data_IF_697622721181
#
_entry.id   IF_697622721181
#
_cell.length_a   1.000
_cell.length_b   1.000
_cell.length_c   1.000
_cell.angle_alpha   90.00
_cell.angle_beta   90.00
_cell.angle_gamma   90.00
#
_symmetry.space_group_name_H-M   'P 1'
#
loop_
_entity.id
_entity.type
_entity.pdbx_description
1 polymer ?
#
# COMPACT_ATOMS: atom_id res chain seq x y z
N UNK A 1 -30.14 10.45 -16.29
CA UNK A 1 -28.55 10.43 -17.10
C UNK A 1 -27.89 10.30 -16.14
N UNK A 2 -27.16 8.58 -15.94
CA UNK A 2 -26.27 7.89 -15.09
C UNK A 2 -25.15 7.86 -15.74
N UNK A 3 -24.12 8.79 -15.09
CA UNK A 3 -22.82 8.36 -15.52
C UNK A 3 -22.03 7.80 -14.61
N UNK A 4 -22.43 6.11 -13.86
CA UNK A 4 -21.78 5.02 -13.09
C UNK A 4 -20.15 5.25 -13.75
N UNK A 5 -19.18 6.36 -13.63
CA UNK A 5 -17.82 5.68 -13.73
C UNK A 5 -17.97 4.41 -12.44
N UNK A 6 -17.83 2.99 -13.31
CA UNK A 6 -17.85 1.62 -12.81
C UNK A 6 -16.11 1.74 -13.25
N UNK A 7 -15.31 1.59 -12.09
CA UNK A 7 -13.86 1.16 -12.15
C UNK A 7 -14.20 0.05 -11.75
N UNK A 8 -13.59 -0.65 -12.81
CA UNK A 8 -13.34 -2.14 -13.09
C UNK A 8 -12.87 -2.94 -11.88
N UNK A 9 -13.68 -3.77 -11.05
CA UNK A 9 -13.02 -4.37 -10.25
C UNK A 9 -11.96 -4.97 -10.45
N UNK A 10 -11.06 -4.50 -10.12
CA UNK A 10 -9.53 -5.63 -9.86
C UNK A 10 -9.84 -6.41 -9.52
N UNK A 11 -9.78 -7.68 -10.85
CA UNK A 11 -10.14 -9.35 -10.32
C UNK A 11 -8.64 -9.47 -9.78
N UNK A 12 -8.66 -9.44 -8.79
CA UNK A 12 -6.94 -10.07 -7.67
C UNK A 12 -7.33 -11.61 -8.70
N UNK A 13 -6.61 -11.81 -9.46
CA UNK A 13 -6.22 -13.23 -9.41
C UNK A 13 -5.43 -13.94 -8.21
N UNK A 14 -5.96 -14.58 -7.32
CA UNK A 14 -5.69 -14.80 -5.78
C UNK A 14 -4.87 -16.23 -6.10
N UNK A 15 -3.85 -16.09 -6.92
CA UNK A 15 -2.66 -17.46 -7.33
C UNK A 15 -2.45 -17.59 -5.82
N UNK A 16 -2.53 -19.23 -5.21
CA UNK A 16 -2.17 -19.38 -3.86
C UNK A 16 -0.43 -18.96 -3.90
N UNK A 17 -0.49 -18.16 -2.82
CA UNK A 17 1.37 -18.08 -2.65
C UNK A 17 1.94 -18.13 -1.13
N UNK A 18 2.90 -18.91 -1.39
CA UNK A 18 3.41 -19.41 0.45
C UNK A 18 4.59 -19.18 0.48
N UNK A 19 5.00 -17.76 1.12
CA UNK A 19 6.34 -17.37 1.22
C UNK A 19 7.07 -18.31 2.86
N UNK A 20 8.15 -18.47 2.57
CA UNK A 20 8.85 -19.26 3.51
C UNK A 20 10.23 -18.78 3.86
N UNK A 21 10.85 -18.78 4.94
CA UNK A 21 12.18 -18.48 5.41
C UNK A 21 12.46 -19.71 5.86
N UNK A 22 14.19 -20.10 5.18
CA UNK A 22 14.51 -21.05 5.13
C UNK A 22 16.14 -20.31 5.44
N UNK A 23 16.75 -21.32 6.99
CA UNK A 23 17.83 -20.98 7.31
C UNK A 23 18.87 -22.03 6.66
N UNK A 24 20.14 -21.57 5.86
CA UNK A 24 21.12 -22.77 5.80
C UNK A 24 22.34 -22.00 6.15
N UNK A 25 23.62 -22.60 6.67
CA UNK A 25 24.41 -21.80 7.37
C UNK A 25 23.96 -20.52 8.29
N UNK A 26 23.15 -20.92 8.80
CA UNK A 26 22.62 -19.78 9.88
C UNK A 26 22.37 -18.35 9.02
N UNK A 27 22.06 -18.33 7.75
CA UNK A 27 21.43 -17.26 6.74
C UNK A 27 20.75 -17.40 6.50
N UNK A 28 19.53 -16.35 6.44
CA UNK A 28 18.35 -16.71 6.22
C UNK A 28 17.89 -16.29 4.20
N UNK A 29 17.15 -16.88 3.89
CA UNK A 29 16.55 -17.10 2.60
C UNK A 29 15.59 -17.39 2.01
N UNK A 30 15.02 -16.78 1.35
CA UNK A 30 13.73 -16.19 1.08
C UNK A 30 13.05 -17.03 -0.50
N UNK A 31 12.07 -17.69 0.18
CA UNK A 31 11.18 -18.79 -0.59
C UNK A 31 10.03 -18.15 -0.82
N UNK A 32 9.15 -18.19 -2.24
CA UNK A 32 8.20 -17.95 -2.31
C UNK A 32 7.82 -19.32 -3.61
N UNK A 33 6.67 -19.50 -2.80
CA UNK A 33 6.12 -21.01 -3.70
C UNK A 33 4.95 -20.32 -4.22
N UNK A 34 4.22 -20.46 -5.39
CA UNK A 34 2.91 -19.99 -6.02
C UNK A 34 2.33 -20.82 -7.43
N UNK A 35 1.20 -20.26 -8.08
CA UNK A 35 0.82 -21.24 -9.01
C UNK A 35 -0.17 -22.24 -8.31
N UNK A 36 -1.17 -22.57 -8.83
CA UNK A 36 -1.86 -23.76 -8.92
C UNK A 36 -1.16 -25.04 -8.56
N UNK A 37 -1.38 -25.97 -7.25
CA UNK A 37 -1.19 -26.56 -6.00
C UNK A 37 0.72 -25.85 -5.40
N UNK A 38 1.29 -24.35 -5.17
CA UNK A 38 2.37 -24.09 -5.20
C UNK A 38 3.48 -24.52 -6.20
N UNK A 39 3.54 -25.00 -7.52
CA UNK A 39 4.35 -26.12 -8.28
C UNK A 39 5.55 -24.97 -8.34
N UNK A 40 5.23 -23.42 -8.65
CA UNK A 40 5.99 -22.90 -8.92
C UNK A 40 7.14 -22.20 -8.06
N UNK A 41 8.45 -21.82 -7.70
CA UNK A 41 8.90 -21.34 -6.81
C UNK A 41 10.22 -20.11 -7.25
N UNK A 42 10.16 -19.40 -6.73
CA UNK A 42 10.91 -18.09 -6.62
C UNK A 42 11.96 -18.13 -5.15
N UNK A 43 12.96 -17.44 -5.20
CA UNK A 43 14.23 -17.96 -4.15
C UNK A 43 15.24 -16.16 -4.08
N UNK A 44 15.49 -16.52 -3.44
CA UNK A 44 16.71 -15.13 -2.53
C UNK A 44 17.32 -15.27 -1.61
N UNK A 45 18.80 -15.10 -1.89
CA UNK A 45 19.34 -15.10 -0.84
C UNK A 45 19.57 -13.87 0.09
N UNK A 46 19.06 -13.17 -0.95
CA UNK A 46 19.64 -11.74 -0.40
C UNK A 46 18.54 -10.55 0.52
N UNK A 47 17.43 -11.10 0.01
CA UNK A 47 16.83 -10.25 0.84
C UNK A 47 15.07 -10.35 0.26
N UNK A 48 13.87 -10.58 1.75
CA UNK A 48 12.79 -10.69 1.21
C UNK A 48 12.27 -9.80 0.00
N UNK A 49 12.79 -8.43 -0.26
CA UNK A 49 12.14 -7.85 -1.19
C UNK A 49 12.75 -8.04 -2.38
N UNK A 50 13.46 -9.12 -2.81
CA UNK A 50 14.63 -9.33 -3.92
C UNK A 50 13.33 -10.64 -4.44
N UNK A 51 13.07 -11.36 -3.86
CA UNK A 51 12.62 -12.65 -3.74
C UNK A 51 10.79 -12.10 -4.20
N UNK A 52 10.12 -10.40 -3.57
CA UNK A 52 9.19 -10.59 -4.51
C UNK A 52 8.97 -9.70 -5.58
N UNK A 53 10.61 -8.72 -6.14
CA UNK A 53 10.31 -8.55 -7.11
C UNK A 53 10.36 -9.64 -8.57
N UNK A 54 11.07 -10.67 -7.80
CA UNK A 54 11.32 -11.88 -9.21
C UNK A 54 9.90 -12.71 -8.85
N UNK A 55 8.97 -12.61 -8.09
CA UNK A 55 8.01 -13.01 -8.22
C UNK A 55 6.69 -11.91 -9.24
N UNK A 56 6.94 -10.81 -8.71
CA UNK A 56 6.57 -9.64 -9.55
C UNK A 56 6.71 -9.81 -11.32
N UNK A 57 7.61 -9.92 -11.30
CA UNK A 57 8.00 -10.28 -12.94
C UNK A 57 7.64 -11.48 -13.38
N UNK A 58 7.69 -12.49 -12.63
CA UNK A 58 6.42 -13.98 -13.70
C UNK A 58 5.36 -13.50 -13.45
N UNK A 59 4.52 -12.70 -12.57
CA UNK A 59 3.02 -12.66 -12.38
C UNK A 59 2.46 -11.78 -13.11
N UNK A 60 3.40 -9.99 -13.04
CA UNK A 60 2.79 -9.25 -13.89
C UNK A 60 3.92 -8.73 -14.42
N UNK A 61 4.63 -9.38 -15.85
CA UNK A 61 5.68 -8.39 -16.23
C UNK A 61 6.18 -7.09 -16.87
N UNK A 62 4.39 -6.93 -16.98
CA UNK A 62 3.65 -5.42 -17.79
C UNK A 62 3.54 -4.24 -16.92
N UNK A 63 4.02 -4.30 -15.27
CA UNK A 63 3.90 -3.45 -14.72
C UNK A 63 5.19 -3.33 -13.36
N UNK A 64 5.50 -2.14 -13.74
CA UNK A 64 6.87 -1.37 -13.28
C UNK A 64 6.95 -1.07 -11.41
N UNK A 65 5.40 -2.06 -10.86
CA UNK A 65 5.00 -2.11 -9.69
C UNK A 65 6.08 -2.73 -8.49
N UNK A 66 6.66 -2.47 -7.34
CA UNK A 66 7.44 -2.97 -6.71
C UNK A 66 6.58 -3.42 -5.42
N UNK A 67 6.73 -4.67 -4.99
CA UNK A 67 5.66 -4.87 -4.03
C UNK A 67 6.76 -4.65 -3.00
N UNK A 68 6.10 -4.93 -2.11
CA UNK A 68 6.90 -5.15 -0.45
C UNK A 68 7.36 -6.62 0.08
N UNK A 69 8.66 -6.85 -0.44
CA UNK A 69 8.71 -7.92 0.19
C UNK A 69 8.52 -8.48 2.05
N UNK A 70 8.68 -6.79 2.54
CA UNK A 70 8.66 -7.47 4.14
C UNK A 70 7.00 -7.50 4.45
N UNK A 71 6.41 -6.99 3.67
CA UNK A 71 4.68 -7.00 3.94
C UNK A 71 4.32 -8.46 3.14
N UNK A 72 4.78 -8.91 2.59
CA UNK A 72 4.64 -10.11 1.64
C UNK A 72 4.56 -11.20 3.15
N UNK A 73 6.39 -11.28 3.19
CA UNK A 73 6.61 -12.39 4.91
C UNK A 73 5.89 -12.39 5.89
N UNK A 74 5.19 -11.39 5.81
CA UNK A 74 4.48 -11.08 7.45
C UNK A 74 5.51 -10.75 8.10
N UNK A 75 6.48 -10.18 7.79
CA UNK A 75 7.65 -9.48 8.72
C UNK A 75 7.30 -8.36 9.07
N UNK A 76 6.13 -7.72 8.71
CA UNK A 76 6.03 -6.64 9.24
C UNK A 76 5.35 -6.51 10.60
N UNK A 77 4.20 -7.55 10.76
CA UNK A 77 3.66 -7.65 11.88
C UNK A 77 4.58 -7.84 12.83
N UNK A 78 4.98 -8.11 12.93
CA UNK A 78 6.59 -8.65 14.32
C UNK A 78 6.98 -7.60 14.88
N UNK A 79 7.66 -6.44 13.75
CA UNK A 79 8.03 -5.38 14.05
C UNK A 79 7.36 -4.40 14.71
N UNK A 80 6.00 -4.32 14.05
CA UNK A 80 4.64 -3.94 14.69
C UNK A 80 4.23 -4.27 15.82
N UNK A 81 4.07 -5.09 16.02
CA UNK A 81 4.16 -6.03 17.41
C UNK A 81 4.98 -5.36 18.47
N UNK A 82 6.50 -5.96 17.93
CA UNK A 82 7.45 -4.96 19.12
C UNK A 82 7.02 -3.78 19.75
N UNK A 83 6.65 -3.00 18.72
CA UNK A 83 7.29 -1.41 18.76
C UNK A 83 5.66 -1.34 19.55
N UNK A 84 4.59 -1.72 19.68
CA UNK A 84 3.45 -1.30 20.41
C UNK A 84 3.40 -2.02 21.71
N UNK A 85 4.36 -2.92 22.32
CA UNK A 85 4.64 -2.97 23.59
C UNK A 85 5.45 -2.38 24.54
N UNK A 86 6.09 -1.51 23.79
CA UNK A 86 6.74 0.05 24.27
C UNK A 86 6.62 1.05 24.27
N UNK A 87 5.35 1.36 23.74
CA UNK A 87 4.58 2.41 23.82
C UNK A 87 2.86 2.49 24.22
N UNK A 88 2.19 2.74 24.93
CA UNK A 88 0.76 3.27 24.99
C UNK A 88 0.92 3.96 23.31
N UNK A 89 0.06 3.82 22.97
CA UNK A 89 0.24 4.73 21.61
C UNK A 89 -1.83 5.37 21.94
N UNK A 90 -1.71 5.73 23.05
CA UNK A 90 -2.83 5.79 23.64
C UNK A 90 -3.16 7.23 23.43
N UNK A 91 -3.70 7.91 22.30
CA UNK A 91 -3.69 9.61 22.29
C UNK A 91 -4.64 9.70 23.41
N UNK A 92 -3.63 10.59 24.21
CA UNK A 92 -4.16 11.79 25.93
C UNK A 92 -5.86 11.86 24.76
N UNK A 93 -6.79 11.80 25.75
CA UNK A 93 -8.18 12.02 25.80
C UNK A 93 -7.81 13.75 25.39
N UNK A 94 -9.22 14.58 24.68
CA UNK A 94 -8.88 15.62 24.27
C UNK A 94 -8.98 16.30 25.83
N UNK A 95 -9.49 16.18 26.90
CA UNK A 95 -9.25 16.37 28.47
C UNK A 95 -8.32 16.40 29.08
N UNK A 96 -7.53 15.81 28.58
CA UNK A 96 -6.16 15.60 29.59
C UNK A 96 -4.75 16.01 28.43
N UNK A 97 -5.57 16.57 27.42
CA UNK A 97 -4.08 17.23 26.60
C UNK A 97 -3.82 18.57 27.14
N UNK A 98 -3.08 18.97 26.91
CA UNK A 98 -2.56 20.52 26.93
C UNK A 98 -3.29 22.20 26.10
N UNK A 99 -3.57 22.47 26.39
CA UNK A 99 -4.38 24.03 25.55
C UNK A 99 -3.63 23.87 24.44
N UNK A 100 -2.44 24.21 24.62
CA UNK A 100 -0.85 24.33 23.46
C UNK A 100 -0.96 22.99 22.64
N UNK A 101 -1.26 21.78 23.10
CA UNK A 101 -1.96 20.48 21.89
C UNK A 101 -2.78 20.38 21.11
N UNK A 102 -4.17 20.75 22.19
CA UNK A 102 -5.06 21.26 21.33
C UNK A 102 -5.74 22.28 20.04
N UNK A 103 -4.42 23.66 20.52
CA UNK A 103 -4.59 24.49 19.41
C UNK A 103 -3.76 24.07 18.13
N UNK A 104 -2.87 23.12 18.33
CA UNK A 104 -1.99 22.45 17.62
C UNK A 104 -2.82 21.77 16.31
N UNK A 105 -3.09 20.46 17.41
CA UNK A 105 -4.44 19.66 16.40
C UNK A 105 -5.74 20.53 15.91
N UNK A 106 -5.81 21.41 16.31
CA UNK A 106 -7.11 22.47 15.71
C UNK A 106 -6.38 23.01 14.50
N UNK A 107 -5.21 23.89 14.26
CA UNK A 107 -4.84 24.53 13.61
C UNK A 107 -4.31 23.42 12.09
N UNK A 108 -3.86 22.29 12.66
CA UNK A 108 -3.32 21.18 11.53
C UNK A 108 -4.71 20.35 10.41
N UNK A 109 -6.12 20.46 11.44
CA UNK A 109 -7.36 19.89 11.00
C UNK A 109 -7.96 21.39 9.97
N UNK A 110 -7.45 22.34 10.41
CA UNK A 110 -7.85 23.44 9.55
C UNK A 110 -7.03 23.50 8.00
N UNK A 111 -5.49 23.55 8.47
CA UNK A 111 -4.86 23.39 7.17
C UNK A 111 -4.99 22.13 6.24
N UNK A 112 -5.59 20.85 7.09
CA UNK A 112 -6.22 19.73 6.10
C UNK A 112 -7.49 19.80 5.14
N UNK A 113 -8.16 21.22 5.56
CA UNK A 113 -9.66 21.19 5.13
C UNK A 113 -9.37 22.40 4.20
N UNK A 114 -8.72 23.38 4.28
CA UNK A 114 -8.20 24.49 3.61
C UNK A 114 -7.30 23.70 1.91
N UNK A 115 -6.66 22.64 1.93
CA UNK A 115 -6.01 21.82 0.96
C UNK A 115 -7.14 20.87 0.64
N UNK A 116 -7.98 20.21 0.93
CA UNK A 116 -9.32 19.77 0.44
C UNK A 116 -10.32 20.73 -0.11
N UNK A 117 -10.47 21.57 0.51
CA UNK A 117 -11.25 22.56 -0.04
C UNK A 117 -10.63 23.28 -1.93
N UNK A 118 -9.16 23.67 -1.82
CA UNK A 118 -8.32 24.09 -3.02
C UNK A 118 -8.22 22.99 -4.28
N UNK A 119 -8.09 21.81 -3.57
CA UNK A 119 -8.50 20.77 -4.21
C UNK A 119 -9.93 20.41 -5.07
N UNK A 120 -10.38 20.74 -5.06
CA UNK A 120 -12.37 20.32 -4.80
C UNK A 120 -12.50 21.91 -5.77
N UNK A 121 -12.10 22.99 -5.64
CA UNK A 121 -12.24 24.44 -6.61
C UNK A 121 -11.41 24.07 -7.40
N UNK A 122 -10.39 23.61 -7.96
CA UNK A 122 -9.30 23.71 -8.77
C UNK A 122 -9.98 22.08 -9.62
N UNK A 123 -11.10 21.14 -9.28
CA UNK A 123 -11.60 20.53 -10.33
C UNK A 123 -12.81 21.17 -11.11
N UNK A 124 -13.33 21.92 -10.35
CA UNK A 124 -14.60 22.64 -10.46
C UNK A 124 -14.66 23.31 -11.78
N UNK A 125 -12.77 24.65 -11.61
CA UNK A 125 -12.12 25.26 -12.35
C UNK A 125 -11.67 24.96 -14.06
N UNK A 126 -11.22 23.86 -13.96
CA UNK A 126 -11.22 23.16 -15.59
C UNK A 126 -12.13 23.38 -16.61
N UNK A 127 -12.11 24.70 -17.13
CA UNK A 127 -12.88 24.92 -18.90
C UNK A 127 -13.05 23.51 -19.41
N UNK A 128 -13.86 22.98 -19.57
CA UNK A 128 -14.64 22.39 -20.61
C UNK A 128 -14.09 22.83 -21.91
N UNK A 129 -12.91 22.63 -22.45
CA UNK A 129 -12.84 22.56 -23.66
C UNK A 129 -12.22 21.37 -24.23
N UNK A 130 -12.46 20.68 -25.78
CA UNK A 130 -12.40 19.58 -26.45
C UNK A 130 -12.82 18.29 -26.19
N UNK A 131 -13.99 18.34 -26.93
CA UNK A 131 -14.25 17.02 -27.80
C UNK A 131 -15.39 17.70 -29.02
N UNK A 132 -15.30 18.53 -30.36
CA UNK A 132 -15.79 18.90 -31.13
C UNK A 132 -14.99 18.90 -32.25
N UNK A 133 -14.35 17.63 -32.83
CA UNK A 133 -14.00 17.03 -34.29
C UNK A 133 -13.90 15.42 -33.97
N UNK A 134 -14.53 14.91 -34.62
CA UNK A 134 -14.61 13.51 -35.33
C UNK A 134 -15.96 13.56 -36.25
N UNK A 135 -15.41 13.38 -37.90
CA UNK A 135 -16.91 13.28 -38.57
C UNK A 135 -17.29 12.04 -38.70
N UNK A 136 -18.60 11.54 -38.91
CA UNK A 136 -19.55 10.05 -39.64
C UNK A 136 -18.94 9.99 -40.56
#
# INVERSE_FOLDING_TARGET
MSNSNQQRPYEEENYPISPEIIYYEEKPHYLICFGDNLQYQVFSAQSPFDASVELHKIITPDRRTAVSGVHLFGLQLKCINRNRKGRPCELKLHKESSKTTQIKRAKGLAKKNKCTLKIQLKIFTIPKIIYSQLPL
#
